data_IF_493832511908
#
_entry.id   IF_493832511908
#
_cell.length_a   1.000
_cell.length_b   1.000
_cell.length_c   1.000
_cell.angle_alpha   90.00
_cell.angle_beta   90.00
_cell.angle_gamma   90.00
#
_symmetry.space_group_name_H-M   'P 1'
#
loop_
_entity.id
_entity.type
_entity.pdbx_description
1 polymer ?
#
# COMPACT_ATOMS: atom_id res chain seq x y z
N UNK A 1 0.68 7.36 -2.86
CA UNK A 1 1.80 6.09 -2.16
C UNK A 1 2.17 5.51 -3.41
N UNK A 2 3.44 5.33 -4.14
CA UNK A 2 3.66 4.37 -5.13
C UNK A 2 4.09 2.55 -4.23
N UNK A 3 3.39 1.77 -4.67
CA UNK A 3 4.41 0.21 -4.68
C UNK A 3 4.58 0.27 -6.01
N UNK A 4 5.96 -0.34 -5.98
CA UNK A 4 6.85 -0.89 -6.81
C UNK A 4 7.17 -2.23 -6.78
N UNK A 5 7.19 -2.75 -7.69
CA UNK A 5 7.28 -4.34 -8.03
C UNK A 5 8.80 -4.62 -8.61
N UNK A 6 9.48 -4.91 -7.93
CA UNK A 6 11.03 -5.06 -8.22
C UNK A 6 11.23 -6.50 -9.18
N UNK A 7 10.65 -7.61 -8.43
CA UNK A 7 10.74 -8.50 -9.12
C UNK A 7 9.50 -9.60 -9.67
N UNK A 8 9.66 -10.91 -9.98
CA UNK A 8 8.49 -11.56 -10.93
C UNK A 8 8.00 -10.75 -11.76
N UNK A 9 6.64 -11.39 -12.32
CA UNK A 9 5.53 -11.14 -13.18
C UNK A 9 5.21 -9.66 -13.24
N UNK A 10 5.50 -9.00 -12.36
CA UNK A 10 4.87 -7.52 -12.60
C UNK A 10 6.32 -6.80 -11.98
N UNK A 11 7.39 -6.94 -12.36
CA UNK A 11 8.66 -6.83 -12.38
C UNK A 11 8.85 -5.15 -13.26
N UNK A 12 8.73 -4.29 -12.54
CA UNK A 12 9.16 -2.55 -13.67
C UNK A 12 7.96 -2.03 -13.17
N UNK A 13 6.51 -2.58 -12.96
CA UNK A 13 5.55 -2.02 -13.10
C UNK A 13 4.93 -1.35 -11.64
N UNK A 14 4.20 -0.58 -11.43
CA UNK A 14 3.67 0.30 -10.06
C UNK A 14 2.73 0.25 -9.99
N UNK A 15 1.78 0.30 -8.74
CA UNK A 15 0.59 0.71 -8.16
C UNK A 15 0.34 2.23 -7.40
N UNK A 16 -0.25 3.29 -7.99
CA UNK A 16 -0.53 4.44 -7.47
C UNK A 16 -1.79 4.16 -6.40
N UNK A 17 -1.69 4.52 -5.29
CA UNK A 17 -2.84 4.10 -4.10
C UNK A 17 -2.43 5.28 -3.00
N UNK A 18 -3.69 5.15 -2.39
CA UNK A 18 -4.36 6.51 -1.47
C UNK A 18 -4.88 5.90 -0.81
N UNK A 19 -4.85 6.75 0.46
CA UNK A 19 -5.60 6.31 1.72
C UNK A 19 -5.10 6.24 3.33
N UNK A 20 -6.04 6.30 4.49
CA UNK A 20 -5.46 6.72 5.70
C UNK A 20 -4.48 5.77 6.22
N UNK A 21 -2.99 5.77 6.25
CA UNK A 21 -2.22 5.16 7.09
C UNK A 21 -2.42 5.73 8.59
N UNK A 22 -3.06 4.62 9.67
CA UNK A 22 -3.63 5.26 11.17
C UNK A 22 -5.36 5.06 10.92
N UNK A 23 -5.81 3.89 11.33
CA UNK A 23 -7.75 3.65 12.20
C UNK A 23 -7.31 2.35 13.03
N UNK A 24 -6.74 2.83 13.94
CA UNK A 24 -5.98 1.85 14.97
C UNK A 24 -5.34 0.60 14.61
N UNK A 25 -4.70 -0.05 15.96
CA UNK A 25 -4.04 -0.74 16.06
C UNK A 25 -5.15 -2.22 15.77
N UNK A 26 -6.71 -1.88 15.87
CA UNK A 26 -7.54 -3.28 16.04
C UNK A 26 -8.20 -3.44 14.23
N UNK A 27 -8.06 -2.99 13.33
CA UNK A 27 -8.72 -3.35 12.33
C UNK A 27 -8.07 -3.43 10.97
N UNK A 28 -8.17 -4.46 9.66
CA UNK A 28 -8.07 -4.24 8.66
C UNK A 28 -8.28 -2.85 8.04
N UNK A 29 -6.89 -2.02 7.73
CA UNK A 29 -7.52 -0.82 6.61
C UNK A 29 -7.61 -1.45 4.91
N UNK A 30 -8.06 0.08 4.45
CA UNK A 30 -8.38 -0.22 3.14
C UNK A 30 -8.01 1.17 2.24
N UNK A 31 -6.93 1.00 1.11
CA UNK A 31 -6.48 1.62 0.54
C UNK A 31 -7.01 1.52 -1.23
N UNK A 32 -7.60 2.70 -1.40
CA UNK A 32 -7.80 2.92 -3.09
C UNK A 32 -6.77 2.74 -3.99
N UNK A 33 -6.95 1.82 -4.80
CA UNK A 33 -5.96 2.32 -6.34
C UNK A 33 -6.46 3.20 -7.16
N UNK A 34 -5.44 4.09 -7.56
CA UNK A 34 -5.73 5.17 -8.51
C UNK A 34 -5.15 4.87 -9.65
N UNK A 35 -4.68 3.98 -9.78
CA UNK A 35 -4.08 3.90 -11.48
C UNK A 35 -2.75 2.71 -11.40
N UNK A 36 -1.97 2.37 -12.05
CA UNK A 36 -1.01 1.76 -12.15
C UNK A 36 -0.33 2.00 -14.09
N UNK A 37 1.18 1.61 -13.71
CA UNK A 37 1.80 1.82 -14.95
C UNK A 37 1.91 -0.11 -15.17
N UNK A 38 2.65 0.30 -16.61
CA UNK A 38 3.45 -1.43 -16.91
C UNK A 38 2.41 -2.19 -16.59
N UNK A 39 2.49 -3.46 -16.50
CA UNK A 39 1.51 -4.61 -16.66
C UNK A 39 0.22 -4.47 -16.13
N UNK A 40 0.04 -2.91 -14.86
CA UNK A 40 -0.79 -2.71 -14.34
C UNK A 40 -1.43 -1.10 -14.69
N UNK A 41 -1.26 -1.52 -16.09
CA UNK A 41 -1.44 -0.02 -16.53
C UNK A 41 -3.07 0.43 -16.45
N UNK A 42 -3.96 1.24 -15.94
CA UNK A 42 -4.77 1.85 -15.82
C UNK A 42 -5.56 0.78 -14.73
N UNK A 43 -4.95 0.05 -13.97
CA UNK A 43 -5.36 -0.80 -12.75
C UNK A 43 -6.41 0.07 -11.41
N UNK A 44 -7.31 -0.38 -11.52
CA UNK A 44 -8.33 0.01 -10.31
C UNK A 44 -8.93 -1.04 -9.56
N UNK A 45 -9.07 -0.75 -8.44
CA UNK A 45 -9.55 -2.10 -7.04
C UNK A 45 -8.76 -1.43 -5.60
N UNK A 46 -9.25 -1.61 -4.83
CA UNK A 46 -9.19 -1.68 -3.18
C UNK A 46 -7.98 -2.69 -3.31
N UNK A 47 -6.76 -1.93 -1.91
CA UNK A 47 -6.00 -2.66 -1.06
C UNK A 47 -6.63 -3.28 -0.11
N UNK A 48 -6.52 -4.07 0.31
CA UNK A 48 -6.88 -4.38 2.07
C UNK A 48 -5.60 -4.97 2.57
N UNK A 49 -5.15 -4.10 3.69
CA UNK A 49 -4.32 -4.46 4.34
C UNK A 49 -4.49 -4.82 5.75
N UNK A 50 -3.13 -4.95 6.67
CA UNK A 50 -3.13 -5.18 8.39
C UNK A 50 -2.12 -5.13 8.58
N UNK A 51 -2.06 -4.60 9.56
CA UNK A 51 -0.44 -3.91 10.45
C UNK A 51 -0.46 -5.47 11.26
N UNK A 52 0.42 -6.02 11.05
CA UNK A 52 1.24 -7.48 11.81
C UNK A 52 2.54 -6.82 12.95
N UNK A 53 2.60 -5.69 13.12
CA UNK A 53 3.94 -5.49 13.88
C UNK A 53 3.44 -3.51 13.70
N UNK A 54 3.36 -3.00 15.04
CA UNK A 54 3.98 -1.89 14.79
C UNK A 54 5.14 -1.41 15.88
N UNK A 55 6.08 -0.61 15.31
CA UNK A 55 7.73 -0.47 15.88
C UNK A 55 7.35 0.25 16.90
N UNK A 56 7.23 0.27 17.81
CA UNK A 56 6.78 0.89 19.20
C UNK A 56 7.90 1.92 19.24
N UNK A 57 8.80 2.68 18.87
CA UNK A 57 9.68 3.29 18.45
C UNK A 57 9.38 4.99 18.42
N UNK A 58 8.34 5.09 19.64
CA UNK A 58 8.10 6.35 19.98
C UNK A 58 9.59 7.63 20.03
N UNK A 59 10.28 7.89 19.43
CA UNK A 59 11.42 8.81 19.94
C UNK A 59 10.87 9.87 20.91
N UNK A 60 10.63 9.43 22.16
CA UNK A 60 10.73 10.64 23.10
C UNK A 60 12.27 11.39 22.68
N UNK A 61 11.29 12.73 22.86
CA UNK A 61 12.58 13.97 22.92
C UNK A 61 12.38 14.53 24.14
#
# INVERSE_FOLDING_TARGET
MDLVFESGSLAGSTLKVMGRLGGKISGPGQWSVMGGTGDLTMARGIINYKIIQEDGASRTF
#
